data_IF_251883449089
#
_entry.id   IF_251883449089
#
_cell.length_a   1.000
_cell.length_b   1.000
_cell.length_c   1.000
_cell.angle_alpha   90.00
_cell.angle_beta   90.00
_cell.angle_gamma   90.00
#
_symmetry.space_group_name_H-M   'P 1'
#
loop_
_entity.id
_entity.type
_entity.pdbx_description
1 polymer ?
#
# COMPACT_ATOMS: atom_id res chain seq x y z
N UNK A 1 7.75 -27.89 33.45
CA UNK A 1 7.68 -28.21 32.01
C UNK A 1 9.13 -28.31 31.58
N UNK A 2 9.28 -28.98 31.01
CA UNK A 2 10.70 -29.53 29.77
C UNK A 2 11.05 -28.31 29.60
N UNK A 3 12.17 -27.48 29.18
CA UNK A 3 13.60 -26.47 29.27
C UNK A 3 12.95 -26.58 27.68
N UNK A 4 12.86 -26.98 26.80
CA UNK A 4 12.02 -27.41 24.99
C UNK A 4 10.24 -26.25 25.53
N UNK A 5 9.94 -26.95 26.17
CA UNK A 5 8.61 -25.86 26.32
C UNK A 5 8.49 -24.63 27.07
N UNK A 6 9.35 -24.51 27.54
CA UNK A 6 9.59 -22.70 28.39
C UNK A 6 10.29 -22.11 26.97
N UNK A 7 11.36 -22.87 26.38
CA UNK A 7 11.92 -22.05 25.15
C UNK A 7 10.82 -21.74 23.95
N UNK A 8 9.95 -22.77 23.59
CA UNK A 8 9.15 -22.79 22.49
C UNK A 8 8.09 -21.33 22.77
N UNK A 9 7.41 -21.13 24.19
CA UNK A 9 6.45 -20.34 24.77
C UNK A 9 7.78 -19.38 24.71
N UNK A 10 8.63 -18.96 24.65
CA UNK A 10 9.48 -17.75 25.11
C UNK A 10 9.27 -17.22 23.44
N UNK A 11 9.86 -18.15 22.20
CA UNK A 11 9.87 -18.19 20.91
C UNK A 11 8.21 -17.36 20.66
N UNK A 12 6.87 -17.96 21.17
CA UNK A 12 5.78 -17.53 20.62
C UNK A 12 5.24 -16.03 21.08
N UNK A 13 5.77 -15.89 22.22
CA UNK A 13 5.61 -14.45 22.94
C UNK A 13 6.11 -13.45 21.81
N UNK A 14 7.91 -13.47 21.87
CA UNK A 14 8.45 -12.89 20.97
C UNK A 14 7.83 -12.70 19.46
N UNK A 15 7.36 -13.58 18.76
CA UNK A 15 6.63 -13.47 17.62
C UNK A 15 6.02 -12.90 17.81
N UNK A 16 4.48 -12.56 18.73
CA UNK A 16 3.77 -12.18 19.04
C UNK A 16 3.28 -10.73 18.83
N UNK A 17 5.06 -10.08 19.91
CA UNK A 17 5.20 -8.77 20.19
C UNK A 17 5.69 -8.25 18.91
N UNK A 18 6.35 -9.06 18.42
CA UNK A 18 7.00 -8.20 16.42
C UNK A 18 5.79 -8.21 15.76
N UNK A 19 4.69 -9.08 15.70
CA UNK A 19 3.99 -8.82 14.67
C UNK A 19 2.92 -7.89 15.61
N UNK A 20 2.59 -7.65 16.47
CA UNK A 20 2.10 -6.32 17.41
C UNK A 20 2.71 -4.84 16.73
N UNK A 21 4.28 -5.20 17.11
CA UNK A 21 4.51 -4.03 16.94
C UNK A 21 5.38 -3.82 15.07
N UNK A 22 4.32 -4.37 14.17
CA UNK A 22 4.26 -3.81 12.58
C UNK A 22 2.77 -3.84 12.37
N UNK A 23 2.10 -4.40 13.03
CA UNK A 23 0.78 -3.96 12.75
C UNK A 23 0.78 -2.45 13.68
N UNK A 24 1.43 -1.74 14.41
CA UNK A 24 1.16 -0.65 15.27
C UNK A 24 1.12 0.02 13.79
N UNK A 25 2.39 0.21 12.48
CA UNK A 25 2.44 0.65 11.61
C UNK A 25 3.61 2.18 11.99
N UNK A 26 3.69 3.14 11.77
CA UNK A 26 4.21 4.40 11.55
C UNK A 26 4.47 4.72 13.04
N UNK A 27 4.76 5.85 13.75
CA UNK A 27 5.00 6.57 14.88
C UNK A 27 3.76 7.22 14.81
N UNK A 28 3.40 7.20 16.40
CA UNK A 28 1.95 7.96 16.57
C UNK A 28 1.74 9.32 16.07
N UNK A 29 2.93 10.05 16.06
CA UNK A 29 2.56 11.40 15.28
C UNK A 29 2.22 11.81 13.73
N UNK A 30 1.97 10.41 13.24
CA UNK A 30 1.29 10.00 11.97
C UNK A 30 0.16 10.05 12.11
N UNK A 31 -0.21 8.86 13.06
CA UNK A 31 -1.28 8.52 13.41
C UNK A 31 -2.06 9.83 13.67
N UNK A 32 -1.58 10.41 14.69
CA UNK A 32 -1.98 11.99 15.20
C UNK A 32 -2.75 12.93 13.96
N UNK A 33 -1.41 12.65 12.88
CA UNK A 33 -1.49 13.81 11.38
C UNK A 33 -2.55 13.12 11.19
N UNK A 34 -2.96 11.22 10.50
CA UNK A 34 -4.21 11.13 9.71
C UNK A 34 -5.55 11.34 10.32
N UNK A 35 -5.59 11.86 12.24
CA UNK A 35 -6.64 11.94 12.58
C UNK A 35 -7.37 13.25 12.33
N UNK A 36 -6.13 14.40 12.28
CA UNK A 36 -6.21 15.73 12.09
C UNK A 36 -7.00 15.65 10.72
N UNK A 37 -6.41 14.70 9.65
CA UNK A 37 -7.26 15.07 8.54
C UNK A 37 -8.39 14.28 8.02
N UNK A 38 -8.92 13.46 8.90
CA UNK A 38 -9.94 12.53 9.01
C UNK A 38 -9.90 11.49 7.86
N UNK A 39 -8.66 11.00 8.08
CA UNK A 39 -8.29 9.79 7.36
C UNK A 39 -7.96 8.95 8.46
N UNK A 40 -8.49 7.66 8.50
CA UNK A 40 -8.16 6.29 9.10
C UNK A 40 -7.08 5.57 8.67
N UNK A 41 -6.33 5.31 9.96
CA UNK A 41 -5.54 4.13 9.62
C UNK A 41 -5.99 2.70 8.52
N UNK A 42 -4.29 2.73 8.01
CA UNK A 42 -4.37 1.54 6.77
C UNK A 42 -5.25 0.32 7.45
N UNK A 43 -4.92 -0.21 8.73
CA UNK A 43 -5.90 -1.10 9.12
C UNK A 43 -7.31 -1.35 9.64
N UNK A 44 -7.37 -0.01 9.71
CA UNK A 44 -9.04 0.52 10.07
C UNK A 44 -9.42 0.45 9.04
N UNK A 45 -8.95 1.20 7.87
CA UNK A 45 -9.46 0.30 6.41
C UNK A 45 -9.77 -1.04 5.63
N UNK A 46 -9.27 -1.95 6.10
CA UNK A 46 -9.17 -3.04 5.98
C UNK A 46 -10.04 -3.99 6.39
N UNK A 47 -10.00 -3.38 8.20
CA UNK A 47 -11.37 -4.13 8.95
C UNK A 47 -12.74 -3.67 8.04
N UNK A 48 -12.63 -2.36 8.01
CA UNK A 48 -14.40 -1.70 7.19
C UNK A 48 -13.87 -3.00 5.75
N UNK A 49 -13.37 -3.00 4.99
CA UNK A 49 -13.43 -3.22 3.63
C UNK A 49 -14.04 -5.02 3.96
N UNK A 50 -13.43 -5.63 4.97
CA UNK A 50 -13.80 -7.25 4.52
C UNK A 50 -14.55 -7.59 5.74
N UNK A 51 -15.12 -8.75 5.35
CA UNK A 51 -16.52 -9.23 6.13
C UNK A 51 -16.14 -9.45 7.37
N UNK A 52 -14.58 -10.09 7.90
CA UNK A 52 -14.31 -10.84 8.57
C UNK A 52 -12.64 -10.64 8.74
N UNK A 53 -11.63 -11.27 9.44
CA UNK A 53 -10.33 -10.83 9.79
C UNK A 53 -9.94 -11.27 8.28
N UNK A 54 -8.23 -10.95 8.23
CA UNK A 54 -7.56 -11.26 7.08
C UNK A 54 -7.60 -12.70 7.12
N UNK A 55 -7.40 -13.31 5.83
CA UNK A 55 -7.92 -14.38 5.62
C UNK A 55 -6.24 -14.75 5.35
N UNK A 56 -5.56 -13.67 4.35
CA UNK A 56 -3.94 -13.82 4.57
C UNK A 56 -3.30 -12.11 4.48
N UNK A 57 -1.94 -11.97 5.28
CA UNK A 57 -1.84 -11.17 5.25
C UNK A 57 0.00 -11.60 4.50
N UNK A 58 0.45 -11.22 3.47
CA UNK A 58 1.52 -11.49 2.42
C UNK A 58 2.67 -10.35 2.88
N UNK A 59 3.72 -10.69 3.63
CA UNK A 59 5.03 -9.89 3.76
C UNK A 59 4.69 -9.13 4.73
N UNK A 60 4.21 -9.52 5.40
CA UNK A 60 4.20 -8.44 7.02
C UNK A 60 5.49 -8.34 7.62
N UNK A 61 6.46 -9.68 7.63
CA UNK A 61 7.74 -8.90 7.82
C UNK A 61 8.74 -8.14 6.77
N UNK A 62 8.25 -7.56 6.12
CA UNK A 62 9.03 -6.97 5.31
C UNK A 62 9.58 -5.61 5.81
N UNK A 63 10.83 -5.78 5.61
CA UNK A 63 11.67 -4.62 6.01
C UNK A 63 11.62 -4.63 7.91
N UNK A 64 10.86 -5.12 8.24
CA UNK A 64 11.23 -5.26 9.75
C UNK A 64 12.46 -4.97 10.88
N UNK A 65 13.47 -5.37 10.25
CA UNK A 65 14.54 -5.13 10.42
C UNK A 65 15.43 -3.86 9.72
N UNK A 66 14.79 -2.75 9.83
CA UNK A 66 14.98 -1.36 9.16
C UNK A 66 14.53 -0.49 10.26
N UNK A 67 13.45 -1.09 11.14
CA UNK A 67 13.34 -0.12 12.32
C UNK A 67 12.00 0.60 12.42
N UNK A 68 12.09 1.26 11.16
CA UNK A 68 11.19 2.82 10.65
C UNK A 68 10.22 2.41 9.39
N UNK A 69 10.53 0.98 9.27
CA UNK A 69 9.74 0.56 7.78
C UNK A 69 8.95 -0.68 8.01
N UNK A 70 7.71 -0.90 8.90
CA UNK A 70 6.81 -1.90 9.24
C UNK A 70 6.74 -2.40 8.20
N UNK A 71 6.18 -3.21 7.53
CA UNK A 71 5.79 -3.90 6.14
C UNK A 71 6.06 -3.42 5.29
N UNK A 72 6.97 -2.35 5.46
CA UNK A 72 7.24 -1.35 4.11
C UNK A 72 6.37 -0.59 3.47
N UNK A 73 5.97 -0.06 4.57
CA UNK A 73 4.70 0.88 4.60
C UNK A 73 3.19 0.40 3.49
N UNK A 74 3.01 -0.50 3.13
CA UNK A 74 2.30 -1.59 2.39
C UNK A 74 1.71 -2.65 3.35
N UNK A 75 0.33 -2.77 2.67
CA UNK A 75 -0.32 -3.93 3.65
C UNK A 75 -0.76 -4.91 2.45
N UNK A 76 -0.74 -6.04 2.20
CA UNK A 76 -1.19 -6.62 0.96
C UNK A 76 -1.50 -7.89 1.56
N UNK A 77 -2.61 -7.88 1.43
CA UNK A 77 -3.42 -8.83 2.08
C UNK A 77 -4.59 -9.58 1.65
N UNK A 78 -5.43 -10.73 1.82
CA UNK A 78 -6.72 -11.52 0.67
C UNK A 78 -8.11 -11.54 2.20
N UNK A 79 -8.92 -11.60 1.73
CA UNK A 79 -10.33 -11.58 2.67
C UNK A 79 -11.42 -11.61 1.81
N UNK A 80 -12.38 -11.65 2.62
CA UNK A 80 -13.72 -11.88 1.61
C UNK A 80 -14.42 -10.22 1.97
N UNK A 81 -15.39 -9.89 0.53
CA UNK A 81 -15.98 -8.73 0.70
C UNK A 81 -17.23 -9.12 0.24
N UNK A 82 -18.42 -8.90 0.66
CA UNK A 82 -19.92 -9.62 0.46
C UNK A 82 -19.53 -11.00 0.22
N UNK A 83 -19.03 -12.10 0.99
CA UNK A 83 -19.09 -13.26 0.51
C UNK A 83 -17.69 -13.78 -0.73
N UNK A 84 -17.23 -12.70 -1.66
CA UNK A 84 -16.35 -13.28 -2.60
C UNK A 84 -15.22 -13.17 -1.95
N UNK A 85 -13.95 -13.68 -2.38
CA UNK A 85 -12.57 -13.28 -1.94
C UNK A 85 -12.25 -12.27 -3.24
N UNK A 86 -11.12 -11.20 -2.33
CA UNK A 86 -10.41 -10.15 -3.01
C UNK A 86 -9.00 -10.09 -2.32
N UNK A 87 -8.38 -9.53 -3.32
CA UNK A 87 -6.60 -9.34 -2.87
C UNK A 87 -6.92 -7.86 -3.32
N UNK A 88 -5.76 -7.19 -1.96
CA UNK A 88 -6.00 -5.86 -1.62
C UNK A 88 -4.44 -5.86 -1.43
N UNK A 89 -4.04 -4.38 -2.00
CA UNK A 89 -3.15 -3.62 -1.50
C UNK A 89 -2.96 -2.54 -0.90
N UNK A 90 -2.83 -2.06 0.03
CA UNK A 90 -3.48 -1.25 1.10
C UNK A 90 -1.86 -0.24 1.28
N UNK A 91 -1.55 1.34 1.10
CA UNK A 91 -0.54 2.09 1.88
C UNK A 91 -0.79 2.16 2.99
N UNK A 92 0.39 2.06 3.69
CA UNK A 92 0.26 2.59 4.89
C UNK A 92 0.98 3.86 5.25
N UNK A 93 -0.02 5.51 5.12
CA UNK A 93 0.49 6.44 4.98
C UNK A 93 1.23 6.90 6.52
N UNK A 94 1.01 6.23 6.92
CA UNK A 94 1.90 6.43 8.78
C UNK A 94 3.34 5.77 8.56
N UNK A 95 3.49 5.06 7.61
CA UNK A 95 5.50 4.70 7.09
C UNK A 95 5.71 5.32 6.25
N UNK A 96 6.66 6.55 6.41
CA UNK A 96 7.13 6.91 5.38
C UNK A 96 6.20 8.06 4.45
N UNK A 97 5.18 8.29 4.60
CA UNK A 97 4.25 8.46 3.87
C UNK A 97 3.80 7.34 2.60
N UNK A 98 3.40 6.50 2.93
CA UNK A 98 3.00 5.23 2.30
C UNK A 98 3.91 5.51 0.50
N UNK A 99 4.71 5.56 0.64
CA UNK A 99 6.08 5.89 -0.54
C UNK A 99 6.66 4.37 -0.71
N UNK A 100 7.17 4.04 -1.80
CA UNK A 100 7.53 3.02 -2.35
C UNK A 100 8.84 2.68 -2.40
N UNK A 101 9.19 1.70 -1.64
CA UNK A 101 10.56 1.25 -1.87
C UNK A 101 10.96 -0.39 -2.54
N UNK A 102 11.99 -1.12 -2.61
CA UNK A 102 12.06 -1.99 -3.06
C UNK A 102 11.45 -3.30 -2.84
N UNK A 103 11.10 -3.44 -1.56
CA UNK A 103 9.99 -4.28 -0.63
C UNK A 103 8.85 -4.30 -0.73
N UNK A 104 7.99 -2.59 -1.02
CA UNK A 104 6.87 -2.20 -1.72
C UNK A 104 6.59 -2.65 -3.22
N UNK A 105 7.10 -2.31 -3.25
CA UNK A 105 7.52 -3.33 -5.09
C UNK A 105 6.97 -4.37 -4.89
N UNK A 106 8.01 -5.56 -4.22
CA UNK A 106 7.60 -6.82 -4.68
C UNK A 106 6.59 -7.30 -3.92
N UNK A 107 6.09 -6.61 -2.63
CA UNK A 107 4.71 -7.03 -1.80
C UNK A 107 3.26 -6.51 -3.12
N UNK A 108 2.98 -5.75 -4.14
CA UNK A 108 2.53 -5.32 -5.06
C UNK A 108 2.41 -6.22 -5.80
N UNK A 109 3.44 -7.21 -6.65
CA UNK A 109 3.60 -7.72 -7.52
C UNK A 109 2.94 -8.85 -7.29
N UNK A 110 3.93 -9.21 -5.95
CA UNK A 110 3.17 -10.66 -5.45
C UNK A 110 1.69 -10.94 -5.54
N UNK A 111 0.83 -9.99 -4.65
CA UNK A 111 -0.73 -10.03 -4.66
C UNK A 111 -1.34 -9.52 -5.91
N UNK A 112 -0.48 -8.98 -6.98
CA UNK A 112 -1.12 -9.09 -7.85
C UNK A 112 -1.49 -10.37 -9.06
N UNK A 113 -0.08 -11.01 -8.61
CA UNK A 113 0.68 -12.71 -9.38
C UNK A 113 -0.96 -13.27 -8.37
N UNK A 114 -0.86 -13.38 -7.13
CA UNK A 114 -1.87 -13.79 -6.45
C UNK A 114 -3.30 -14.11 -7.21
N UNK A 115 -3.68 -12.37 -7.45
CA UNK A 115 -5.07 -12.07 -8.15
C UNK A 115 -5.55 -12.76 -9.44
N UNK A 116 -4.24 -12.73 -10.21
CA UNK A 116 -4.27 -13.33 -11.50
C UNK A 116 -4.24 -14.92 -11.24
N UNK A 117 -3.96 -15.62 -10.41
CA UNK A 117 -3.41 -16.99 -10.34
C UNK A 117 -5.17 -17.57 -9.63
N UNK A 118 -5.64 -16.84 -8.67
CA UNK A 118 -6.62 -16.99 -8.25
C UNK A 118 -8.33 -16.89 -9.18
N UNK A 119 -8.03 -15.68 -10.01
CA UNK A 119 -9.11 -14.76 -10.42
C UNK A 119 -9.89 -13.98 -9.67
N UNK A 120 -9.62 -13.36 -8.64
CA UNK A 120 -10.07 -12.85 -8.15
C UNK A 120 -9.96 -11.23 -7.96
N UNK A 121 -10.76 -10.34 -8.01
CA UNK A 121 -10.46 -9.05 -8.15
C UNK A 121 -9.67 -8.74 -7.46
N UNK A 122 -8.84 -7.23 -8.00
CA UNK A 122 -7.88 -7.04 -7.26
C UNK A 122 -8.39 -5.58 -6.96
N UNK A 123 -8.11 -4.91 -5.46
CA UNK A 123 -8.37 -3.77 -4.32
C UNK A 123 -6.89 -3.12 -4.24
N UNK A 124 -7.05 -1.69 -4.82
CA UNK A 124 -6.15 -0.95 -4.31
C UNK A 124 -6.65 0.17 -3.59
N UNK A 125 -6.08 0.41 -2.15
CA UNK A 125 -6.18 1.77 -1.25
C UNK A 125 -5.18 2.44 -1.47
N UNK A 126 -5.21 3.17 -2.16
CA UNK A 126 -4.09 4.43 -2.47
C UNK A 126 -4.06 5.86 -1.31
N UNK A 127 -2.79 5.52 -0.36
CA UNK A 127 -2.45 6.89 0.32
C UNK A 127 -1.28 7.27 0.03
N UNK A 128 -0.13 7.24 -0.66
CA UNK A 128 1.27 7.45 -1.23
C UNK A 128 1.75 8.75 -1.77
N UNK A 129 2.73 9.33 -1.22
CA UNK A 129 4.02 9.89 -1.59
C UNK A 129 4.68 9.65 -2.76
N UNK A 130 4.53 8.66 -3.61
CA UNK A 130 5.42 7.78 -4.76
C UNK A 130 6.85 7.18 -3.77
N UNK A 131 7.48 7.51 -4.71
CA UNK A 131 8.73 6.68 -4.72
C UNK A 131 10.10 7.07 -3.95
N UNK A 132 10.28 6.07 -2.95
CA UNK A 132 11.46 6.42 -2.04
C UNK A 132 12.47 6.98 -3.10
N UNK A 133 13.25 8.53 -2.87
CA UNK A 133 14.44 8.96 -3.73
C UNK A 133 15.88 7.54 -3.16
N UNK A 134 15.65 7.19 -1.85
CA UNK A 134 16.89 6.61 -1.61
C UNK A 134 16.61 5.15 -2.25
N UNK A 135 15.51 4.77 -2.44
CA UNK A 135 14.94 2.95 -2.57
C UNK A 135 15.56 2.98 -4.50
N UNK A 136 15.35 4.02 -5.29
CA UNK A 136 15.62 4.34 -6.88
C UNK A 136 15.78 2.94 -7.54
N UNK A 137 17.30 2.70 -6.90
CA UNK A 137 18.07 1.79 -7.79
C UNK A 137 17.82 0.64 -7.70
N UNK A 138 17.11 0.34 -6.59
CA UNK A 138 16.38 -1.05 -6.24
C UNK A 138 15.20 -1.39 -6.50
N UNK A 139 14.18 -0.19 -6.62
CA UNK A 139 12.95 -0.44 -6.85
C UNK A 139 12.92 -0.43 -8.87
N UNK A 140 13.21 0.36 -9.26
CA UNK A 140 12.84 0.63 -10.67
C UNK A 140 13.71 -0.39 -11.20
N UNK A 141 14.61 -0.63 -11.71
CA UNK A 141 15.43 -1.89 -12.56
C UNK A 141 14.85 -3.24 -12.21
N UNK A 142 14.78 -4.11 -13.54
CA UNK A 142 14.70 -5.26 -13.43
C UNK A 142 13.22 -5.37 -13.72
N UNK A 143 13.23 -7.05 -13.90
CA UNK A 143 11.55 -7.75 -14.45
C UNK A 143 10.72 -7.86 -13.27
N UNK A 144 11.78 -7.49 -11.90
CA UNK A 144 10.37 -7.29 -10.43
C UNK A 144 10.72 -6.17 -10.49
N UNK A 145 11.15 -4.78 -10.73
CA UNK A 145 11.04 -3.51 -10.38
C UNK A 145 9.68 -2.83 -10.59
N UNK A 146 9.52 -1.98 -10.29
CA UNK A 146 7.94 -0.98 -10.46
C UNK A 146 7.01 -0.70 -11.59
N UNK A 147 7.97 -1.06 -12.81
CA UNK A 147 6.63 -1.05 -13.85
C UNK A 147 6.19 -2.52 -14.45
N UNK A 148 7.02 -3.56 -13.69
CA UNK A 148 6.20 -5.11 -13.49
C UNK A 148 4.74 -4.55 -12.85
N UNK A 149 4.29 -3.78 -11.94
CA UNK A 149 3.06 -3.70 -11.59
C UNK A 149 1.96 -2.52 -12.37
N UNK A 150 2.56 -1.56 -13.67
CA UNK A 150 2.14 -1.80 -14.41
C UNK A 150 1.77 -2.88 -15.65
N UNK A 151 2.67 -3.86 -15.81
CA UNK A 151 2.30 -4.53 -16.67
C UNK A 151 1.62 -5.49 -16.56
N UNK A 152 1.52 -5.73 -14.93
CA UNK A 152 0.26 -6.78 -14.52
C UNK A 152 -1.19 -6.42 -13.99
N UNK A 153 -0.97 -4.49 -14.19
CA UNK A 153 -2.35 -4.14 -13.93
C UNK A 153 -2.94 -4.40 -15.99
N UNK A 154 -1.93 -4.21 -16.50
CA UNK A 154 -2.54 -4.38 -18.15
C UNK A 154 -2.98 -5.60 -18.26
N UNK A 155 -1.86 -6.60 -18.00
CA UNK A 155 -2.26 -7.78 -18.30
C UNK A 155 -3.88 -8.42 -17.53
N UNK A 156 -3.89 -7.83 -16.41
CA UNK A 156 -5.13 -8.29 -15.64
C UNK A 156 -6.55 -7.52 -16.14
N UNK A 157 -6.29 -6.28 -16.55
CA UNK A 157 -7.10 -5.81 -17.37
C UNK A 157 -8.08 -6.49 -18.36
N UNK A 158 -9.38 -6.61 -18.63
CA UNK A 158 -10.75 -7.44 -18.86
C UNK A 158 -10.71 -8.83 -18.29
N UNK A 159 -9.56 -9.54 -17.62
CA UNK A 159 -9.72 -10.74 -17.06
C UNK A 159 -9.75 -10.51 -15.14
N UNK A 160 -9.62 -9.72 -14.53
CA UNK A 160 -10.55 -9.65 -13.09
C UNK A 160 -10.79 -8.12 -13.05
N UNK A 161 -11.76 -7.69 -12.14
CA UNK A 161 -11.86 -6.46 -11.78
C UNK A 161 -10.94 -5.65 -11.08
N UNK A 162 -10.51 -4.50 -11.47
CA UNK A 162 -9.26 -3.73 -10.67
C UNK A 162 -10.06 -2.44 -10.02
N UNK A 163 -10.06 -1.93 -8.94
CA UNK A 163 -11.07 -0.94 -8.39
C UNK A 163 -9.77 -0.30 -7.18
N UNK A 164 -9.63 1.39 -7.36
CA UNK A 164 -8.80 1.87 -7.40
C UNK A 164 -9.61 2.91 -5.60
N UNK A 165 -9.53 3.06 -4.89
CA UNK A 165 -10.12 3.46 -3.85
C UNK A 165 -8.80 5.01 -3.23
N UNK A 166 -8.56 5.89 -3.20
CA UNK A 166 -7.67 6.88 -3.12
C UNK A 166 -8.37 7.99 -2.33
N UNK A 167 -7.36 7.45 -1.17
CA UNK A 167 -7.45 8.03 0.17
C UNK A 167 -6.46 9.11 0.60
N UNK A 168 -5.70 9.68 -0.31
CA UNK A 168 -4.55 10.44 -0.10
C UNK A 168 -4.09 10.67 -1.78
N UNK A 169 -2.61 11.47 -1.46
CA UNK A 169 -2.44 11.61 -2.84
C UNK A 169 -1.67 10.05 -3.80
N UNK A 170 -1.67 10.30 -4.76
CA UNK A 170 -1.36 9.33 -5.82
C UNK A 170 -0.40 9.88 -6.68
N UNK A 171 0.99 9.79 -6.52
CA UNK A 171 2.21 11.05 -7.11
C UNK A 171 2.79 10.32 -8.06
N UNK A 172 3.23 10.89 -9.40
CA UNK A 172 4.40 10.34 -10.09
C UNK A 172 3.95 9.12 -10.96
N UNK A 173 4.99 8.21 -10.73
CA UNK A 173 4.44 6.75 -11.16
C UNK A 173 3.26 6.10 -10.16
N UNK A 174 2.96 6.39 -9.08
CA UNK A 174 2.33 5.83 -7.97
C UNK A 174 0.77 6.19 -9.05
N UNK A 175 0.42 6.83 -9.70
CA UNK A 175 -0.48 7.67 -10.46
C UNK A 175 -0.92 6.91 -11.74
N UNK A 176 -0.34 6.23 -11.94
CA UNK A 176 -0.55 5.17 -12.81
C UNK A 176 -1.54 3.91 -12.11
N UNK A 177 -1.55 3.44 -11.05
CA UNK A 177 -2.93 2.92 -10.74
C UNK A 177 -3.39 3.21 -10.38
N UNK A 178 -4.39 3.97 -10.23
CA UNK A 178 -5.58 4.38 -10.59
C UNK A 178 -5.97 4.47 -11.65
N UNK A 179 -5.11 4.90 -13.08
CA UNK A 179 -5.21 5.32 -14.10
C UNK A 179 -5.29 3.67 -15.11
N UNK A 180 -5.53 2.90 -14.29
CA UNK A 180 -4.90 1.53 -14.79
C UNK A 180 -6.22 0.44 -14.41
N UNK A 181 -7.02 1.29 -13.64
CA UNK A 181 -8.26 0.14 -12.66
C UNK A 181 -8.93 0.37 -13.73
N UNK A 182 -10.42 -0.39 -13.71
CA UNK A 182 -11.57 -0.41 -14.29
C UNK A 182 -12.67 0.99 -13.93
N UNK A 183 -12.66 1.10 -11.90
CA UNK A 183 -13.20 1.99 -11.01
C UNK A 183 -11.91 2.22 -10.41
N UNK A 184 -12.47 4.09 -10.41
CA UNK A 184 -11.56 4.98 -9.56
C UNK A 184 -12.30 6.07 -8.38
N UNK A 185 -12.26 6.14 -6.71
CA UNK A 185 -13.59 6.67 -6.38
C UNK A 185 -11.84 7.30 -5.66
N UNK A 186 -12.38 8.40 -5.18
CA UNK A 186 -11.69 9.61 -4.74
C UNK A 186 -12.23 10.24 -3.49
N UNK A 187 -11.51 10.17 -2.69
CA UNK A 187 -12.10 10.96 -1.11
C UNK A 187 -11.59 12.28 -1.07
N UNK A 188 -13.09 12.96 -1.43
CA UNK A 188 -12.69 14.58 -1.48
C UNK A 188 -12.52 15.36 -0.39
N UNK A 189 -11.32 16.04 -1.07
CA UNK A 189 -10.45 17.27 -0.04
C UNK A 189 -9.24 16.50 0.64
N UNK A 190 -8.91 15.05 -0.01
CA UNK A 190 -7.65 14.62 1.02
C UNK A 190 -7.09 13.36 -0.71
N UNK A 191 -7.41 13.12 -1.68
CA UNK A 191 -7.34 12.35 -2.88
C UNK A 191 -6.82 13.27 -3.61
N UNK A 192 -5.94 12.90 -4.36
CA UNK A 192 -5.24 13.54 -5.71
C UNK A 192 -3.99 12.53 -6.38
N UNK A 193 -4.12 12.70 -7.89
CA UNK A 193 -3.77 11.98 -8.63
C UNK A 193 -3.39 12.88 -9.85
N UNK A 194 -1.63 12.94 -9.81
CA UNK A 194 -0.93 13.44 -10.66
C UNK A 194 0.40 13.13 -11.10
N UNK A 195 1.10 12.97 -12.43
CA UNK A 195 2.53 13.20 -12.84
C UNK A 195 2.90 13.78 -12.08
N UNK A 196 3.29 15.44 -12.40
CA UNK A 196 3.83 15.80 -11.62
C UNK A 196 2.87 17.01 -10.53
N UNK A 197 3.95 17.27 -9.66
CA UNK A 197 3.66 18.60 -8.81
C UNK A 197 3.82 19.67 -8.64
N UNK A 198 2.60 20.29 -8.11
CA UNK A 198 2.06 21.79 -8.59
C UNK A 198 3.52 23.02 -8.48
N UNK A 199 4.40 22.51 -7.62
CA UNK A 199 5.94 22.96 -7.72
C UNK A 199 6.70 22.51 -9.05
N UNK A 200 6.74 21.46 -9.35
CA UNK A 200 6.83 20.92 -10.99
C UNK A 200 6.71 21.46 -11.76
N UNK A 201 5.29 21.89 -11.82
CA UNK A 201 5.10 22.65 -13.12
C UNK A 201 5.06 24.32 -13.07
N UNK A 202 5.37 25.03 -11.80
CA UNK A 202 5.70 26.43 -11.56
C UNK A 202 7.24 25.81 -11.94
N UNK A 203 7.76 25.24 -11.69
CA UNK A 203 9.54 25.48 -11.87
C UNK A 203 10.44 24.98 -13.51
N UNK A 204 8.88 23.79 -14.11
CA UNK A 204 9.31 23.49 -15.88
C UNK A 204 8.66 24.59 -16.83
N UNK A 205 7.19 24.84 -16.36
CA UNK A 205 6.24 25.34 -17.39
C UNK A 205 6.42 26.74 -17.01
N UNK A 206 6.91 27.14 -15.63
CA UNK A 206 6.28 28.67 -15.14
C UNK A 206 4.78 29.03 -14.85
N UNK A 207 3.93 27.45 -14.92
CA UNK A 207 2.48 27.85 -14.42
C UNK A 207 2.24 27.65 -12.51
N UNK A 208 1.60 28.29 -12.18
CA UNK A 208 1.09 28.68 -10.65
C UNK A 208 -0.79 28.19 -10.43
N UNK A 209 -0.66 26.32 -10.38
CA UNK A 209 -1.52 25.67 -10.17
C UNK A 209 -1.48 25.13 -8.67
N UNK A 210 -2.89 24.95 -8.29
CA UNK A 210 -2.96 24.34 -7.25
C UNK A 210 -3.30 22.73 -7.83
N UNK A 211 -3.05 21.94 -6.21
CA UNK A 211 -3.65 20.76 -6.57
C UNK A 211 -5.03 20.33 -7.44
N UNK A 212 -6.00 21.11 -6.57
CA UNK A 212 -6.97 20.90 -7.36
C UNK A 212 -7.40 21.14 -8.67
N UNK A 213 -6.61 22.41 -9.32
CA UNK A 213 -6.51 22.72 -10.34
C UNK A 213 -6.11 21.30 -11.37
N UNK A 214 -5.08 20.41 -10.94
CA UNK A 214 -4.41 19.16 -11.68
C UNK A 214 -4.83 18.23 -11.47
N UNK A 215 -5.70 17.91 -10.87
CA UNK A 215 -6.48 16.59 -10.84
C UNK A 215 -6.94 16.09 -9.71
#
# INVERSE_FOLDING_TARGET
MSDTQQANQTLEQTLHERIEQIQRGGAEKYHAKNKEQNKLFVRDRLKLLFDDDFQLEDGLFANFMAGDLPADGVVTAMGKVNGQTVCVMANDSTVKAGSWGARTVEKIIRIQETAEKLRVPMIYLVDSAGARITDQIEMFPGRRGAGRIFYNQVKLSGMIPQVCVLFGPSAAGGAYIPAFCDIVIMVEGNASMYLGSPRMAEMVIGEKVTLEEMG
#
